data_IF_978696323209
#
_entry.id   IF_978696323209
#
_cell.length_a   1.000
_cell.length_b   1.000
_cell.length_c   1.000
_cell.angle_alpha   90.00
_cell.angle_beta   90.00
_cell.angle_gamma   90.00
#
_symmetry.space_group_name_H-M   'P 1'
#
loop_
_entity.id
_entity.type
_entity.pdbx_description
1 polymer ?
#
# COMPACT_ATOMS: atom_id res chain seq x y z
N UNK A 1 0.73 -2.01 35.87
CA UNK A 1 1.72 -1.21 36.67
C UNK A 1 1.44 0.03 37.44
N UNK A 2 2.43 0.31 38.54
CA UNK A 2 1.94 1.46 39.36
C UNK A 2 2.25 2.79 38.53
N UNK A 3 1.69 3.63 38.59
CA UNK A 3 2.32 5.28 37.75
C UNK A 3 1.96 5.99 39.65
N UNK A 4 3.35 6.42 39.63
CA UNK A 4 3.56 7.47 40.78
C UNK A 4 3.92 9.01 40.39
N UNK A 5 3.37 10.17 40.25
CA UNK A 5 3.68 10.99 39.90
C UNK A 5 4.40 11.98 41.39
N UNK A 6 5.39 12.74 41.03
CA UNK A 6 6.19 13.41 42.19
C UNK A 6 6.57 14.88 41.40
N UNK A 7 6.45 16.06 42.32
CA UNK A 7 7.03 17.06 41.99
C UNK A 7 8.42 17.47 42.91
N UNK A 8 9.52 17.41 42.00
CA UNK A 8 11.20 17.21 42.50
C UNK A 8 10.82 16.23 43.48
N UNK A 9 10.47 15.36 43.23
CA UNK A 9 10.88 14.12 44.05
C UNK A 9 10.04 14.31 45.57
N UNK A 10 9.16 15.46 45.73
CA UNK A 10 8.38 15.52 46.77
C UNK A 10 7.12 15.33 46.24
N UNK A 11 6.19 15.20 47.29
CA UNK A 11 4.68 14.76 47.47
C UNK A 11 4.82 14.01 46.59
N UNK A 12 5.13 12.67 46.76
CA UNK A 12 4.64 11.48 45.60
C UNK A 12 3.41 10.79 45.92
N UNK A 13 2.44 10.73 44.85
CA UNK A 13 1.14 10.07 44.53
C UNK A 13 0.97 9.23 43.93
N UNK A 14 0.49 8.02 44.55
CA UNK A 14 0.21 6.64 43.80
C UNK A 14 -1.19 7.44 42.38
N UNK A 15 -1.45 7.03 41.31
CA UNK A 15 -2.04 8.01 40.08
C UNK A 15 -3.14 6.23 39.85
N UNK A 16 -4.34 6.41 40.53
CA UNK A 16 -5.11 5.24 39.91
C UNK A 16 -5.52 5.42 38.33
N UNK A 17 -5.57 4.12 37.52
CA UNK A 17 -6.02 4.17 36.52
C UNK A 17 -7.44 4.88 36.02
N UNK A 18 -7.48 5.70 35.23
CA UNK A 18 -8.83 6.46 34.50
C UNK A 18 -9.31 5.82 33.30
N UNK A 19 -10.56 5.73 33.15
CA UNK A 19 -11.43 5.40 31.52
C UNK A 19 -11.66 6.74 31.01
N UNK A 20 -11.49 5.65 30.21
CA UNK A 20 -12.53 6.82 28.71
C UNK A 20 -14.06 7.05 28.72
N UNK A 21 -14.38 7.70 28.63
CA UNK A 21 -15.96 8.58 29.41
C UNK A 21 -16.77 7.88 27.49
N UNK A 22 -16.14 8.39 26.48
CA UNK A 22 -16.81 8.52 25.16
C UNK A 22 -15.67 7.91 24.17
N UNK A 23 -15.95 6.90 23.28
CA UNK A 23 -15.30 6.93 21.89
C UNK A 23 -14.61 8.22 20.95
N UNK A 24 -15.64 9.07 21.12
CA UNK A 24 -15.24 10.30 20.19
C UNK A 24 -13.92 11.17 20.39
N UNK A 25 -14.06 10.97 21.68
CA UNK A 25 -12.73 11.45 22.85
C UNK A 25 -11.57 10.71 22.57
N UNK A 26 -11.92 9.47 22.57
CA UNK A 26 -10.41 8.47 21.96
C UNK A 26 -9.70 8.83 20.76
N UNK A 27 -10.84 8.94 19.22
CA UNK A 27 -10.43 9.51 18.17
C UNK A 27 -10.28 10.81 18.26
N UNK A 28 -10.67 11.80 18.63
CA UNK A 28 -10.19 13.09 18.92
C UNK A 28 -8.64 13.13 19.09
N UNK A 29 -8.82 12.17 20.07
CA UNK A 29 -6.84 11.95 20.95
C UNK A 29 -6.16 11.53 19.86
N UNK A 30 -6.55 10.59 19.60
CA UNK A 30 -5.20 9.81 18.51
C UNK A 30 -5.00 10.83 17.16
N UNK A 31 -6.19 11.67 16.97
CA UNK A 31 -5.96 12.84 15.50
C UNK A 31 -4.80 13.76 15.81
N UNK A 32 -5.10 14.24 17.21
CA UNK A 32 -4.49 15.30 17.63
C UNK A 32 -3.02 14.94 17.94
N UNK A 33 -2.76 13.47 18.30
CA UNK A 33 -1.85 13.20 18.78
C UNK A 33 -1.38 11.65 18.33
N UNK A 34 -1.23 11.81 17.27
CA UNK A 34 -1.15 10.22 16.42
C UNK A 34 0.03 9.21 16.79
N UNK A 35 1.37 9.73 17.39
CA UNK A 35 2.22 9.28 17.45
C UNK A 35 1.63 8.66 19.51
N UNK A 36 0.16 8.85 19.59
CA UNK A 36 0.04 7.51 20.66
C UNK A 36 -0.03 6.54 20.27
N UNK A 37 -0.18 6.15 19.05
CA UNK A 37 -0.75 4.47 18.26
C UNK A 37 1.06 4.44 17.94
N UNK A 38 1.64 3.58 18.65
CA UNK A 38 2.96 2.91 18.69
C UNK A 38 3.59 2.28 17.98
N UNK A 39 3.57 2.99 16.72
CA UNK A 39 4.27 2.34 15.41
C UNK A 39 5.85 2.24 15.89
N UNK A 40 6.50 3.08 15.88
CA UNK A 40 7.29 2.70 16.38
C UNK A 40 8.07 1.97 16.96
N UNK A 41 7.25 0.97 17.38
CA UNK A 41 7.75 -0.47 18.21
C UNK A 41 7.36 -1.45 17.66
N UNK A 42 7.27 -1.28 16.10
CA UNK A 42 7.34 -1.96 15.06
C UNK A 42 8.65 -1.59 13.82
N UNK A 43 8.37 -0.09 13.96
CA UNK A 43 9.95 0.31 13.01
C UNK A 43 10.09 1.72 13.77
N UNK A 44 11.30 1.90 14.08
CA UNK A 44 11.84 3.22 14.56
C UNK A 44 11.10 4.70 13.62
N UNK A 45 11.61 4.14 12.36
CA UNK A 45 11.43 5.18 11.84
C UNK A 45 9.74 5.27 10.90
N UNK A 46 8.97 5.15 11.61
CA UNK A 46 7.39 5.05 10.92
C UNK A 46 7.25 6.49 11.80
N UNK A 47 6.65 7.17 10.84
CA UNK A 47 5.76 8.50 10.69
C UNK A 47 4.38 7.86 10.15
N UNK A 48 3.42 8.67 11.21
CA UNK A 48 1.93 8.22 10.76
C UNK A 48 1.46 9.79 10.84
N UNK A 49 0.81 9.81 9.67
CA UNK A 49 -0.10 11.57 9.50
C UNK A 49 -1.36 10.92 9.17
N UNK A 50 -2.43 11.18 9.81
CA UNK A 50 -3.99 11.19 9.71
C UNK A 50 -4.19 12.46 9.38
N UNK A 51 -4.68 11.66 8.05
CA UNK A 51 -5.05 12.81 6.89
C UNK A 51 -6.84 13.44 7.47
N UNK A 52 -7.75 11.98 7.40
CA UNK A 52 -9.37 12.27 7.63
C UNK A 52 -9.67 11.60 8.84
N UNK A 53 -10.69 11.93 9.67
CA UNK A 53 -11.88 11.53 10.22
C UNK A 53 -13.19 11.37 9.74
N UNK A 54 -13.90 10.29 10.32
CA UNK A 54 -15.34 9.82 9.71
C UNK A 54 -14.84 9.75 8.30
N UNK A 55 -13.92 9.37 8.12
CA UNK A 55 -13.86 9.13 5.98
C UNK A 55 -14.69 8.22 5.57
N UNK A 56 -15.46 8.94 4.56
CA UNK A 56 -17.06 7.51 4.41
C UNK A 56 -16.44 6.69 3.26
N UNK A 57 -17.17 5.54 3.71
CA UNK A 57 -17.15 4.73 2.82
C UNK A 57 -18.54 4.03 2.55
N UNK A 58 -18.60 2.74 1.30
CA UNK A 58 -20.32 2.54 1.59
C UNK A 58 -20.42 1.13 2.80
N UNK A 59 -19.57 1.17 3.41
CA UNK A 59 -19.62 0.32 5.16
C UNK A 59 -19.63 0.67 6.13
N UNK A 60 -19.46 2.61 6.12
CA UNK A 60 -19.84 3.25 7.11
C UNK A 60 -18.47 4.26 7.55
N UNK A 61 -18.47 5.12 8.20
CA UNK A 61 -17.68 6.21 8.09
C UNK A 61 -16.26 5.44 8.86
N UNK A 62 -15.18 5.37 8.37
CA UNK A 62 -13.66 5.21 9.29
C UNK A 62 -13.33 6.19 9.97
N UNK A 63 -13.40 5.77 11.49
CA UNK A 63 -13.00 6.41 12.17
C UNK A 63 -11.41 7.35 12.33
N UNK A 64 -10.27 6.83 11.44
CA UNK A 64 -9.84 7.81 11.30
C UNK A 64 -8.56 6.86 10.16
N UNK A 65 -8.29 7.87 8.85
CA UNK A 65 -7.40 7.42 7.72
C UNK A 65 -6.13 8.06 7.58
N UNK A 66 -4.95 7.37 7.99
CA UNK A 66 -3.52 7.95 7.90
C UNK A 66 -3.05 7.15 6.97
N UNK A 67 -1.54 7.81 6.55
CA UNK A 67 -0.59 7.28 5.67
C UNK A 67 0.62 7.37 6.34
N UNK A 68 1.49 6.44 6.10
CA UNK A 68 3.19 7.02 5.96
C UNK A 68 3.54 7.65 4.98
N UNK A 69 5.42 7.68 5.14
CA UNK A 69 6.51 8.14 4.00
C UNK A 69 6.43 7.18 3.01
N UNK A 70 6.21 6.19 3.32
CA UNK A 70 6.26 4.57 2.16
C UNK A 70 5.24 4.86 1.32
N UNK A 71 3.95 5.29 1.83
CA UNK A 71 3.04 5.95 1.15
C UNK A 71 1.83 4.05 2.33
N UNK A 72 1.94 3.51 2.83
CA UNK A 72 0.94 2.62 3.61
C UNK A 72 0.10 3.52 4.03
N UNK A 73 -1.30 3.01 3.59
CA UNK A 73 -2.45 3.21 4.01
C UNK A 73 -3.01 2.82 5.52
N UNK A 74 -2.75 3.39 6.92
CA UNK A 74 -3.70 3.18 8.07
C UNK A 74 -5.12 3.39 8.21
N UNK A 75 -6.08 2.05 8.36
CA UNK A 75 -7.38 2.50 8.70
C UNK A 75 -7.73 2.27 10.24
N UNK A 76 -8.04 3.41 10.86
CA UNK A 76 -7.99 3.11 12.28
C UNK A 76 -9.26 3.12 13.05
N UNK A 77 -9.81 2.47 13.52
CA UNK A 77 -11.20 2.00 14.28
C UNK A 77 -11.12 2.31 15.51
N UNK A 78 -11.74 2.38 16.21
CA UNK A 78 -11.52 2.94 17.96
C UNK A 78 -12.63 2.25 18.61
N UNK A 79 -12.59 1.13 19.63
CA UNK A 79 -13.48 1.19 20.79
C UNK A 79 -13.29 1.05 22.16
N UNK A 80 -14.18 1.57 22.72
CA UNK A 80 -14.52 1.65 24.45
C UNK A 80 -14.70 -0.42 24.97
N UNK A 81 -14.05 -0.98 25.38
CA UNK A 81 -13.75 -2.19 26.40
C UNK A 81 -15.18 -2.49 26.82
N UNK A 82 -16.37 -1.57 27.37
CA UNK A 82 -17.76 -2.12 27.26
C UNK A 82 -18.61 -2.47 26.15
N UNK A 83 -18.05 -2.63 24.71
CA UNK A 83 -18.99 -2.76 24.00
C UNK A 83 -18.92 -4.53 24.07
N UNK A 84 -20.82 -5.01 23.88
CA UNK A 84 -20.45 -6.30 23.94
C UNK A 84 -19.53 -7.55 23.00
N UNK A 85 -19.49 -7.35 21.46
CA UNK A 85 -18.69 -8.02 20.87
C UNK A 85 -17.88 -7.36 20.33
N UNK A 86 -16.74 -7.77 20.72
CA UNK A 86 -15.10 -7.48 20.55
C UNK A 86 -14.31 -7.73 18.91
N UNK A 87 -15.14 -8.88 18.43
CA UNK A 87 -15.12 -9.50 17.29
C UNK A 87 -15.25 -8.54 16.29
N UNK A 88 -16.47 -8.09 16.08
CA UNK A 88 -17.41 -7.17 15.38
C UNK A 88 -16.20 -6.03 14.96
N UNK A 89 -15.59 -5.32 15.81
CA UNK A 89 -14.47 -4.63 15.46
C UNK A 89 -13.62 -5.19 14.43
N UNK A 90 -12.89 -6.51 14.79
CA UNK A 90 -12.13 -6.78 13.06
C UNK A 90 -12.96 -6.94 12.09
N UNK A 91 -14.19 -7.41 12.14
CA UNK A 91 -14.90 -7.44 11.07
C UNK A 91 -15.39 -6.02 10.16
N UNK A 92 -15.81 -5.16 10.72
CA UNK A 92 -15.91 -3.89 10.51
C UNK A 92 -14.38 -3.18 10.12
N UNK A 93 -13.50 -3.35 10.41
CA UNK A 93 -11.99 -2.85 10.26
C UNK A 93 -12.13 -3.64 8.93
N UNK A 94 -12.11 -4.54 8.53
CA UNK A 94 -12.01 -5.21 7.11
C UNK A 94 -12.81 -5.04 6.67
N UNK A 95 -14.11 -4.51 6.96
CA UNK A 95 -15.51 -4.21 5.45
C UNK A 95 -14.82 -2.58 5.50
N UNK A 96 -14.17 -2.15 5.77
CA UNK A 96 -13.56 -0.80 5.45
C UNK A 96 -12.97 -0.94 4.79
N UNK A 97 -11.53 -2.16 4.60
CA UNK A 97 -10.70 -2.22 4.00
C UNK A 97 -11.26 -2.97 2.55
N UNK A 98 -12.22 -4.03 2.60
CA UNK A 98 -12.78 -4.14 1.13
C UNK A 98 -13.39 -2.82 0.37
N UNK A 99 -14.75 -2.28 0.96
CA UNK A 99 -15.15 -0.64 0.74
C UNK A 99 -13.75 -0.22 -0.51
N UNK A 100 -12.73 0.53 0.70
CA UNK A 100 -11.71 1.10 -0.38
C UNK A 100 -10.83 0.41 -1.29
N UNK A 101 -10.79 -1.18 -1.15
CA UNK A 101 -9.84 -1.74 -2.14
C UNK A 101 -11.09 -1.74 -3.23
N UNK A 102 -11.88 -2.16 -3.23
CA UNK A 102 -13.28 -2.29 -4.19
C UNK A 102 -13.19 -1.15 -4.83
N UNK A 103 -13.29 -0.16 -4.67
CA UNK A 103 -13.76 1.05 -5.06
C UNK A 103 -11.81 1.84 -5.93
N UNK A 104 -10.79 1.38 -5.30
CA UNK A 104 -9.82 1.66 -5.84
C UNK A 104 -9.38 2.29 -6.79
N UNK A 105 -10.42 1.78 -8.19
CA UNK A 105 -10.13 2.15 -9.21
C UNK A 105 -10.23 3.63 -9.64
N UNK A 106 -10.94 3.89 -8.42
CA UNK A 106 -11.49 5.93 -8.11
C UNK A 106 -10.72 6.43 -7.42
N UNK A 107 -9.41 5.69 -8.02
CA UNK A 107 -8.16 6.71 -6.96
C UNK A 107 -8.18 8.14 -6.58
N UNK A 108 -9.04 9.18 -8.19
CA UNK A 108 -8.84 10.58 -7.78
C UNK A 108 -10.22 10.99 -7.10
N UNK A 109 -11.29 10.31 -6.69
CA UNK A 109 -12.14 10.46 -5.68
C UNK A 109 -11.56 10.12 -4.10
N UNK A 110 -10.46 9.14 -4.11
CA UNK A 110 -10.37 8.98 -3.11
C UNK A 110 -9.22 10.35 -2.30
N UNK A 111 -8.33 10.40 -3.32
CA UNK A 111 -7.57 11.84 -2.99
C UNK A 111 -8.22 13.35 -2.56
N UNK A 112 -9.47 13.27 -4.01
CA UNK A 112 -10.39 13.89 -3.96
C UNK A 112 -10.97 14.63 -2.05
N UNK A 113 -11.39 13.37 -1.82
CA UNK A 113 -11.85 13.40 0.18
C UNK A 113 -10.93 13.68 0.37
N UNK A 114 -9.75 12.74 0.64
CA UNK A 114 -8.89 13.55 1.66
C UNK A 114 -8.07 15.16 1.51
N UNK A 115 -8.22 14.87 0.41
CA UNK A 115 -7.97 16.80 0.07
C UNK A 115 -8.94 17.81 0.77
N UNK A 116 -10.01 17.08 0.85
CA UNK A 116 -11.31 18.46 1.58
C UNK A 116 -11.08 18.05 2.78
N UNK A 117 -10.49 16.81 3.49
CA UNK A 117 -10.52 17.05 5.15
C UNK A 117 -9.47 17.66 4.80
N UNK A 118 -8.26 17.75 4.75
CA UNK A 118 -6.81 18.41 4.94
C UNK A 118 -7.26 19.36 4.64
N UNK A 119 -7.60 20.04 4.06
CA UNK A 119 -8.38 21.56 3.82
C UNK A 119 -8.97 21.63 4.92
N UNK A 120 -10.38 21.50 5.21
CA UNK A 120 -11.28 21.39 6.46
C UNK A 120 -10.04 21.59 7.80
N UNK A 121 -9.46 20.98 8.18
CA UNK A 121 -8.51 20.71 9.20
C UNK A 121 -7.29 21.39 9.35
N UNK A 122 -6.46 21.01 8.26
CA UNK A 122 -4.91 22.01 8.33
C UNK A 122 -4.79 22.86 7.84
N UNK A 123 -6.23 23.72 6.84
CA UNK A 123 -5.84 24.95 6.03
C UNK A 123 -5.50 24.63 5.07
N UNK A 124 -4.52 23.52 4.22
CA UNK A 124 -3.72 23.82 3.01
C UNK A 124 -4.06 22.70 2.63
N UNK A 125 -3.57 22.47 0.90
CA UNK A 125 -3.67 21.82 0.31
C UNK A 125 -3.06 20.50 0.68
N UNK A 126 -3.75 18.61 0.51
CA UNK A 126 -3.40 17.71 0.29
C UNK A 126 -1.51 17.72 0.16
N UNK A 127 -1.48 17.98 -0.95
CA UNK A 127 0.27 17.82 -1.64
C UNK A 127 1.04 18.85 -0.84
N UNK A 128 0.87 20.18 -0.54
CA UNK A 128 1.49 20.79 0.63
C UNK A 128 2.07 20.09 2.31
N UNK A 129 0.90 19.76 2.84
CA UNK A 129 0.79 19.29 3.70
C UNK A 129 1.81 17.68 4.18
N UNK A 130 1.64 16.89 3.01
CA UNK A 130 2.56 15.79 2.54
C UNK A 130 4.11 16.30 2.65
N UNK A 131 4.27 17.27 1.41
CA UNK A 131 5.97 17.58 1.86
C UNK A 131 6.10 18.22 2.91
N UNK A 132 5.03 19.02 3.53
CA UNK A 132 5.64 19.39 4.87
C UNK A 132 5.92 18.35 6.11
N UNK A 133 4.74 17.47 6.37
CA UNK A 133 4.97 16.39 7.45
C UNK A 133 6.19 15.66 7.12
N UNK A 134 6.14 14.91 5.58
CA UNK A 134 7.51 14.18 5.34
C UNK A 134 9.10 14.66 4.75
N UNK A 135 9.03 15.98 4.77
CA UNK A 135 10.19 17.05 3.93
C UNK A 135 10.06 16.20 2.39
N UNK A 136 9.08 16.41 1.66
CA UNK A 136 9.41 15.65 0.44
C UNK A 136 9.28 16.63 -0.43
N UNK A 137 10.52 16.86 -1.56
CA UNK A 137 10.18 17.67 -2.92
C UNK A 137 9.27 16.84 -4.39
N UNK A 138 9.02 17.74 -4.70
CA UNK A 138 8.05 17.60 -5.93
C UNK A 138 8.05 16.78 -6.61
N UNK A 139 9.54 15.79 -6.63
CA UNK A 139 9.12 14.47 -7.49
C UNK A 139 8.84 13.23 -6.92
N UNK A 140 9.46 13.64 -5.37
CA UNK A 140 8.87 12.76 -4.26
C UNK A 140 7.40 12.66 -3.65
N UNK A 141 7.04 13.55 -3.94
CA UNK A 141 5.72 13.70 -3.75
C UNK A 141 4.58 12.54 -4.51
N UNK A 142 5.54 13.07 -5.64
CA UNK A 142 4.78 12.26 -6.79
C UNK A 142 4.87 10.74 -6.92
N UNK A 143 5.86 10.66 -6.30
CA UNK A 143 6.11 8.97 -5.94
C UNK A 143 5.62 8.63 -5.05
N UNK A 144 5.54 9.53 -3.79
CA UNK A 144 4.85 8.99 -2.40
C UNK A 144 2.98 8.49 -3.10
N UNK A 145 2.38 9.71 -3.62
CA UNK A 145 1.01 9.23 -4.47
C UNK A 145 1.01 8.01 -4.80
N UNK A 146 1.70 8.06 -5.83
CA UNK A 146 2.13 6.38 -6.66
C UNK A 146 1.97 5.44 -5.90
N UNK A 147 2.71 5.56 -5.01
CA UNK A 147 3.08 4.41 -3.73
C UNK A 147 1.42 4.31 -2.81
N UNK A 148 0.54 5.50 -2.83
CA UNK A 148 -0.10 5.34 -1.82
C UNK A 148 -1.29 4.57 -3.10
N UNK A 149 -1.77 4.86 -4.10
CA UNK A 149 -2.64 4.43 -5.15
C UNK A 149 -2.26 2.69 -5.78
N UNK A 150 -0.87 2.72 -5.41
CA UNK A 150 -0.31 0.93 -5.51
C UNK A 150 -0.84 -0.03 -4.28
N UNK A 151 -0.92 0.70 -3.13
CA UNK A 151 -0.75 0.24 -2.42
C UNK A 151 -2.38 -0.19 -1.83
N UNK A 152 -2.99 0.82 -2.11
CA UNK A 152 -4.63 0.93 -2.47
C UNK A 152 -5.04 -0.42 -3.08
N UNK A 153 -4.24 -0.22 -4.26
CA UNK A 153 -5.22 -1.17 -5.50
C UNK A 153 -4.51 -2.70 -5.55
N UNK A 154 -3.95 -2.97 -4.58
CA UNK A 154 -3.11 -4.29 -4.11
C UNK A 154 -3.53 -4.80 -2.73
N UNK A 155 -4.46 -4.05 -2.43
CA UNK A 155 -4.80 -4.18 -0.99
C UNK A 155 -4.04 -4.41 0.59
N UNK A 156 -2.78 -3.71 0.41
CA UNK A 156 -1.43 -3.51 1.05
C UNK A 156 -2.45 -2.07 1.84
N UNK A 157 -2.81 -3.13 3.16
CA UNK A 157 -3.51 -1.80 4.48
C UNK A 157 -3.10 -2.19 5.71
N UNK A 158 -3.16 -1.80 6.47
CA UNK A 158 -3.14 -1.70 8.00
C UNK A 158 -4.44 -1.33 8.82
N UNK A 159 -4.80 -2.14 9.16
CA UNK A 159 -5.91 -2.08 10.33
C UNK A 159 -5.42 -1.75 12.10
N UNK A 160 -5.74 -0.54 12.11
CA UNK A 160 -5.55 -0.21 13.67
C UNK A 160 -6.67 -0.71 14.50
N UNK A 161 -6.90 -1.23 15.23
CA UNK A 161 -8.27 -1.28 16.40
C UNK A 161 -7.65 -0.89 17.64
N UNK A 162 -7.77 0.48 18.07
CA UNK A 162 -7.30 1.54 19.11
C UNK A 162 -8.51 1.01 19.83
N UNK A 163 -8.12 0.61 21.59
CA UNK A 163 -9.00 0.00 22.78
C UNK A 163 -8.67 0.72 24.03
N UNK A 164 -9.42 0.76 25.04
CA UNK A 164 -8.81 0.98 26.42
C UNK A 164 -8.22 -0.18 26.88
N UNK A 165 -8.94 -1.27 26.46
CA UNK A 165 -9.04 -2.57 27.26
C UNK A 165 -8.80 -3.59 25.98
N UNK A 166 -7.66 -4.81 25.58
CA UNK A 166 -7.77 -5.70 24.91
C UNK A 166 -8.25 -6.65 25.99
N UNK A 167 -8.54 -8.28 25.24
CA UNK A 167 -9.42 -9.12 26.08
C UNK A 167 -8.27 -10.04 25.52
N UNK A 168 -7.94 -11.58 25.76
CA UNK A 168 -6.49 -12.06 24.92
C UNK A 168 -7.48 -12.94 23.44
N UNK A 169 -8.69 -13.45 23.97
CA UNK A 169 -9.06 -13.51 22.34
C UNK A 169 -8.84 -13.11 20.92
N UNK A 170 -9.19 -11.54 21.56
CA UNK A 170 -9.07 -10.73 20.57
C UNK A 170 -7.68 -10.98 19.94
N UNK A 171 -6.63 -10.36 20.94
CA UNK A 171 -5.29 -10.97 20.62
C UNK A 171 -5.16 -12.27 19.45
N UNK A 172 -5.13 -13.31 20.48
CA UNK A 172 -5.29 -14.50 19.75
C UNK A 172 -6.16 -14.70 18.16
N UNK A 173 -7.38 -13.96 17.75
CA UNK A 173 -7.60 -13.94 16.82
C UNK A 173 -7.04 -12.72 15.58
N UNK A 174 -6.36 -11.71 16.44
CA UNK A 174 -5.00 -10.88 15.53
C UNK A 174 -3.99 -11.51 14.97
N UNK A 175 -3.32 -12.23 15.78
CA UNK A 175 -2.48 -13.29 15.81
C UNK A 175 -2.79 -13.86 14.61
N UNK A 176 -3.85 -14.76 14.39
CA UNK A 176 -4.49 -15.74 13.83
C UNK A 176 -4.77 -15.23 12.05
N UNK A 177 -5.18 -14.28 12.32
CA UNK A 177 -5.49 -13.08 11.14
C UNK A 177 -4.62 -12.93 10.12
N UNK A 178 -3.01 -12.37 11.34
CA UNK A 178 -2.40 -11.60 10.51
C UNK A 178 -0.95 -12.94 9.88
N UNK A 179 -1.15 -13.73 10.65
CA UNK A 179 -0.53 -15.13 10.42
C UNK A 179 -1.24 -15.74 8.82
N UNK A 180 -2.19 -15.36 8.60
CA UNK A 180 -3.03 -16.28 7.40
C UNK A 180 -3.46 -14.59 6.44
N UNK A 181 -3.15 -13.77 6.57
CA UNK A 181 -3.72 -12.51 5.58
C UNK A 181 -2.28 -11.75 4.82
N UNK A 182 -2.40 -11.37 3.97
CA UNK A 182 -1.30 -10.23 3.38
C UNK A 182 -1.67 -9.02 4.12
N UNK A 183 -2.84 -8.50 4.48
CA UNK A 183 -2.90 -7.10 4.96
C UNK A 183 -2.11 -7.01 6.82
N UNK A 184 -2.18 -6.36 7.27
CA UNK A 184 -2.00 -6.25 8.95
C UNK A 184 -2.81 -5.76 9.76
N UNK A 185 -2.94 -6.45 11.00
CA UNK A 185 -3.94 -5.40 12.00
C UNK A 185 -3.14 -5.87 13.30
N UNK A 186 -3.47 -4.33 13.45
CA UNK A 186 -2.90 -4.27 15.05
C UNK A 186 -3.60 -3.78 15.80
N UNK A 187 -3.72 -4.27 16.77
CA UNK A 187 -4.22 -4.21 18.30
C UNK A 187 -3.89 -2.63 19.04
N UNK A 188 -3.61 -1.61 19.30
CA UNK A 188 -3.45 -0.88 20.68
C UNK A 188 -4.29 -0.37 21.44
N UNK A 189 -3.58 -0.62 22.66
CA UNK A 189 -3.81 -1.07 23.82
C UNK A 189 -3.57 0.49 24.63
N UNK A 190 -4.57 1.32 25.10
CA UNK A 190 -4.13 2.69 25.77
C UNK A 190 -4.86 2.14 26.70
N UNK A 191 -3.60 2.32 27.93
CA UNK A 191 -4.26 3.21 29.65
C UNK A 191 -3.93 4.29 29.66
N UNK A 192 -4.99 4.97 30.61
CA UNK A 192 -5.13 6.49 30.69
C UNK A 192 -5.26 6.66 31.87
N UNK A 193 -4.23 7.66 32.41
CA UNK A 193 -4.10 7.98 33.69
C UNK A 193 -4.63 9.64 33.48
N UNK A 194 -5.33 10.27 34.94
CA UNK A 194 -5.55 11.58 34.93
C UNK A 194 -4.81 12.35 36.12
N UNK A 195 -3.96 12.90 36.29
CA UNK A 195 -3.35 13.89 37.10
C UNK A 195 -3.82 15.04 37.44
N UNK A 196 -4.71 15.76 38.26
CA UNK A 196 -4.91 17.37 37.38
C UNK A 196 -5.36 17.48 36.04
N UNK A 197 -4.47 18.63 35.53
CA UNK A 197 -5.07 18.97 33.94
C UNK A 197 -4.27 18.10 33.02
N UNK A 198 -2.72 17.05 33.90
CA UNK A 198 -1.87 16.33 33.01
C UNK A 198 -3.08 14.98 32.78
N UNK A 199 -2.55 14.70 31.64
CA UNK A 199 -3.32 13.01 31.18
C UNK A 199 -1.90 12.15 30.83
N UNK A 200 -1.98 10.77 31.15
CA UNK A 200 -0.65 10.04 30.84
C UNK A 200 -1.47 8.76 29.74
N UNK A 201 -1.12 8.31 29.06
CA UNK A 201 -1.28 7.78 27.86
C UNK A 201 -0.31 6.73 27.81
N UNK A 202 -0.80 5.32 28.27
CA UNK A 202 0.59 4.45 27.86
C UNK A 202 0.23 3.38 27.01
N UNK A 203 0.44 3.39 25.59
CA UNK A 203 -0.01 2.86 24.49
C UNK A 203 0.65 1.75 24.44
N UNK A 204 0.02 0.29 23.87
CA UNK A 204 0.66 -1.30 23.78
C UNK A 204 -0.20 -1.39 22.62
N UNK A 205 1.13 -2.13 21.65
CA UNK A 205 0.84 -2.62 20.17
C UNK A 205 0.95 -3.83 20.41
N UNK A 206 0.10 -4.99 20.06
CA UNK A 206 0.11 -6.17 19.68
C UNK A 206 -0.25 -6.28 18.13
N UNK A 207 -0.01 -7.88 17.70
CA UNK A 207 0.28 -8.28 16.52
C UNK A 207 0.99 -7.80 15.06
N UNK A 208 2.47 -7.09 15.88
CA UNK A 208 3.22 -6.88 15.19
C UNK A 208 4.71 -8.30 15.97
N UNK A 209 4.49 -8.79 16.18
CA UNK A 209 5.06 -9.83 16.91
C UNK A 209 5.19 -11.69 15.39
N UNK A 210 4.21 -11.05 15.11
CA UNK A 210 3.98 -12.33 13.77
C UNK A 210 4.85 -12.20 12.85
N UNK A 211 5.92 -13.14 12.76
CA UNK A 211 6.45 -13.48 11.39
C UNK A 211 5.50 -13.99 10.39
N UNK A 212 5.03 -13.74 9.48
CA UNK A 212 4.42 -14.20 8.32
C UNK A 212 5.00 -15.48 7.73
N UNK A 213 4.85 -16.78 7.77
CA UNK A 213 5.20 -17.30 7.15
C UNK A 213 4.58 -17.79 6.37
N UNK A 214 3.43 -17.19 5.82
CA UNK A 214 2.86 -16.97 4.48
C UNK A 214 3.93 -16.08 3.48
N UNK A 215 4.30 -16.39 2.55
CA UNK A 215 4.83 -15.80 1.42
C UNK A 215 4.36 -14.74 0.91
N UNK A 216 4.25 -13.21 1.92
CA UNK A 216 4.22 -12.14 1.74
C UNK A 216 4.45 -11.71 2.75
N UNK A 217 5.94 -11.65 2.83
CA UNK A 217 6.74 -10.65 3.64
C UNK A 217 6.04 -9.13 3.23
N UNK A 218 5.80 -8.28 5.08
CA UNK A 218 5.95 -7.20 5.14
C UNK A 218 6.45 -6.37 4.43
N UNK A 219 6.01 -5.39 4.70
CA UNK A 219 6.19 -4.05 3.51
C UNK A 219 7.40 -2.99 4.04
N UNK A 220 8.25 -3.58 4.87
CA UNK A 220 9.36 -2.88 6.06
C UNK A 220 10.69 -3.38 5.85
N UNK A 221 10.77 -4.53 5.41
CA UNK A 221 12.94 -4.59 5.61
C UNK A 221 12.76 -4.95 4.03
N UNK A 222 14.14 -4.20 3.79
CA UNK A 222 14.42 -4.67 2.49
C UNK A 222 13.96 -4.57 1.52
N UNK A 223 14.35 -3.14 0.29
CA UNK A 223 14.32 -3.19 -1.28
C UNK A 223 15.57 -4.56 -1.58
N UNK A 224 14.53 -5.71 -1.83
CA UNK A 224 15.19 -6.70 -2.81
C UNK A 224 15.76 -5.98 -4.00
N UNK A 225 17.19 -6.02 -3.95
CA UNK A 225 18.00 -5.89 -5.19
C UNK A 225 17.47 -7.21 -5.88
N UNK A 226 17.17 -6.82 -6.57
CA UNK A 226 16.69 -7.48 -8.11
C UNK A 226 17.62 -7.47 -8.55
N UNK A 227 18.26 -9.08 -8.95
CA UNK A 227 18.76 -9.89 -9.55
C UNK A 227 18.27 -10.82 -10.74
N UNK A 228 19.38 -10.77 -11.71
CA UNK A 228 18.58 -12.30 -12.48
C UNK A 228 18.34 -13.58 -12.00
N UNK A 229 19.11 -13.71 -11.42
CA UNK A 229 18.54 -15.29 -10.68
C UNK A 229 17.49 -15.26 -9.42
N UNK A 230 17.04 -14.19 -8.82
CA UNK A 230 16.33 -14.12 -8.06
C UNK A 230 14.75 -14.00 -8.32
N UNK A 231 14.93 -12.92 -9.52
CA UNK A 231 13.67 -12.91 -10.94
C UNK A 231 13.54 -14.14 -11.31
N UNK A 232 14.55 -14.92 -11.51
CA UNK A 232 14.32 -16.17 -12.53
C UNK A 232 13.64 -17.01 -11.64
N UNK A 233 14.39 -17.68 -10.31
CA UNK A 233 14.12 -18.16 -9.42
C UNK A 233 12.96 -18.30 -8.56
N UNK A 234 12.02 -17.13 -8.50
CA UNK A 234 10.61 -16.75 -8.27
C UNK A 234 9.75 -17.10 -9.06
N UNK A 235 10.12 -16.43 -10.51
CA UNK A 235 9.16 -16.77 -11.46
C UNK A 235 9.44 -18.59 -11.82
N UNK A 236 10.13 -19.00 -11.17
CA UNK A 236 10.31 -21.06 -11.37
C UNK A 236 9.25 -21.12 -10.72
N UNK A 237 9.20 -20.69 -9.13
CA UNK A 237 8.67 -21.02 -7.91
C UNK A 237 7.23 -20.97 -8.13
N UNK A 238 6.83 -19.49 -8.93
CA UNK A 238 5.28 -19.42 -8.78
C UNK A 238 4.39 -19.63 -10.31
N UNK A 239 5.38 -20.00 -11.55
CA UNK A 239 5.00 -20.56 -12.74
C UNK A 239 4.83 -21.86 -13.18
N UNK A 240 3.62 -22.15 -13.35
CA UNK A 240 3.90 -23.80 -14.12
C UNK A 240 5.40 -23.45 -15.06
N UNK A 241 5.90 -25.15 -15.14
CA UNK A 241 6.80 -24.99 -16.49
C UNK A 241 6.81 -24.44 -17.79
N UNK A 242 5.70 -24.71 -18.34
CA UNK A 242 5.21 -24.24 -19.69
C UNK A 242 5.24 -22.75 -19.41
N UNK A 243 4.98 -22.00 -18.69
CA UNK A 243 4.30 -20.61 -18.35
C UNK A 243 6.08 -20.05 -18.30
N UNK A 244 6.35 -20.48 -16.98
CA UNK A 244 8.20 -20.48 -17.38
C UNK A 244 8.98 -20.05 -18.26
N UNK A 245 8.92 -21.29 -19.42
CA UNK A 245 9.43 -21.55 -20.31
C UNK A 245 9.40 -20.17 -21.54
N UNK A 246 8.08 -19.77 -21.51
CA UNK A 246 7.70 -18.48 -22.15
C UNK A 246 8.14 -16.95 -21.66
N UNK A 247 8.23 -17.01 -19.82
CA UNK A 247 8.51 -16.35 -19.68
C UNK A 247 10.14 -15.81 -19.38
N UNK A 248 11.03 -17.08 -19.23
CA UNK A 248 12.02 -16.71 -19.56
C UNK A 248 12.58 -16.28 -20.98
N UNK A 249 11.40 -17.11 -22.11
CA UNK A 249 12.08 -16.41 -23.50
C UNK A 249 11.80 -14.91 -24.02
N UNK A 250 10.80 -14.64 -23.34
CA UNK A 250 10.21 -12.66 -23.00
C UNK A 250 11.67 -12.60 -22.48
N UNK A 251 11.94 -12.62 -21.55
CA UNK A 251 13.79 -12.02 -20.64
C UNK A 251 14.64 -12.10 -21.42
N UNK A 252 14.61 -13.40 -22.18
CA UNK A 252 16.18 -13.36 -22.48
C UNK A 252 16.22 -12.57 -23.80
N UNK A 253 14.95 -12.13 -24.61
CA UNK A 253 14.53 -11.53 -26.03
C UNK A 253 14.99 -10.06 -25.52
N UNK A 254 14.39 -10.16 -24.24
CA UNK A 254 14.58 -8.54 -23.36
C UNK A 254 15.94 -8.08 -23.70
N UNK A 255 17.00 -8.87 -22.64
CA UNK A 255 18.30 -8.79 -22.46
C UNK A 255 18.80 -8.97 -24.31
N UNK A 256 18.72 -9.34 -24.88
CA UNK A 256 19.54 -9.46 -26.12
C UNK A 256 18.79 -8.24 -26.79
N UNK A 257 17.68 -7.86 -26.75
CA UNK A 257 17.44 -6.84 -28.04
C UNK A 257 16.76 -5.04 -27.47
N UNK A 258 16.60 -5.34 -26.13
CA UNK A 258 16.73 -4.18 -25.55
C UNK A 258 17.73 -3.14 -25.17
N UNK A 259 17.56 -1.79 -25.28
CA UNK A 259 18.77 -1.26 -24.91
C UNK A 259 18.95 -1.40 -23.39
N UNK A 260 17.92 -1.38 -22.62
CA UNK A 260 18.18 -1.25 -20.79
C UNK A 260 16.94 -2.25 -20.81
N UNK A 261 17.41 -2.97 -19.33
CA UNK A 261 16.36 -3.88 -18.87
C UNK A 261 16.43 -3.54 -17.55
N UNK A 262 15.44 -2.45 -17.06
CA UNK A 262 15.45 -2.86 -15.42
C UNK A 262 14.53 -3.75 -14.64
N UNK A 263 15.22 -4.05 -13.55
CA UNK A 263 14.47 -5.11 -12.71
C UNK A 263 13.46 -4.17 -11.86
N UNK A 264 12.55 -4.66 -11.75
CA UNK A 264 11.36 -3.76 -10.48
C UNK A 264 12.16 -4.15 -9.08
N UNK A 265 11.50 -3.27 -8.53
CA UNK A 265 12.09 -2.99 -7.13
C UNK A 265 10.49 -3.31 -5.99
N UNK A 266 10.05 -4.14 -6.34
CA UNK A 266 8.41 -4.19 -5.71
C UNK A 266 8.38 -5.62 -5.13
N UNK A 267 7.84 -6.36 -4.59
CA UNK A 267 7.58 -7.70 -3.89
C UNK A 267 7.82 -9.03 -4.86
N UNK A 268 7.29 -8.65 -5.84
CA UNK A 268 6.96 -9.82 -6.94
C UNK A 268 8.30 -8.82 -8.26
N UNK A 269 8.86 -9.86 -8.06
CA UNK A 269 10.45 -9.61 -9.19
C UNK A 269 9.51 -9.27 -10.12
N UNK A 270 10.02 -8.07 -11.34
CA UNK A 270 9.74 -8.35 -12.87
C UNK A 270 10.66 -7.60 -13.43
N UNK A 271 11.29 -7.80 -15.06
CA UNK A 271 11.61 -7.06 -15.67
C UNK A 271 11.31 -5.93 -16.80
N UNK A 272 11.60 -5.08 -17.53
CA UNK A 272 11.14 -4.01 -17.73
C UNK A 272 12.07 -3.21 -18.92
N UNK A 273 11.45 -3.58 -20.28
CA UNK A 273 12.79 -3.64 -21.17
C UNK A 273 12.59 -2.14 -22.01
N UNK A 274 13.21 -1.26 -22.05
CA UNK A 274 13.43 -0.01 -22.72
C UNK A 274 14.18 -0.22 -23.88
N UNK A 275 13.47 0.79 -25.18
CA UNK A 275 14.24 0.76 -26.08
C UNK A 275 13.54 1.89 -26.52
N UNK A 276 15.08 3.33 -26.43
CA UNK A 276 15.34 4.46 -26.71
C UNK A 276 14.82 5.06 -28.04
N UNK A 277 14.54 3.52 -29.31
CA UNK A 277 14.09 4.36 -30.56
C UNK A 277 12.48 4.58 -30.21
N UNK A 278 11.80 3.99 -29.30
CA UNK A 278 10.20 4.39 -28.64
C UNK A 278 10.04 5.55 -27.93
N UNK A 279 10.47 5.57 -26.75
CA UNK A 279 10.68 5.88 -25.78
C UNK A 279 11.73 5.35 -24.60
N UNK A 280 11.90 6.43 -23.90
CA UNK A 280 13.02 6.70 -22.62
C UNK A 280 11.71 5.58 -21.19
N UNK A 281 11.14 4.76 -21.63
CA UNK A 281 9.85 4.54 -20.88
C UNK A 281 9.91 2.80 -20.95
N UNK A 282 9.70 1.74 -20.33
CA UNK A 282 9.79 0.55 -20.54
C UNK A 282 8.26 0.09 -21.88
N UNK A 283 8.45 -0.86 -22.53
CA UNK A 283 7.59 -0.87 -23.54
C UNK A 283 6.10 -1.85 -22.65
N UNK A 284 6.61 -2.85 -21.91
CA UNK A 284 5.75 -3.38 -21.02
C UNK A 284 6.94 -3.53 -19.52
N UNK A 285 6.50 -4.59 -19.07
CA UNK A 285 6.70 -5.17 -17.51
C UNK A 285 6.34 -6.33 -17.29
N UNK A 286 6.77 -7.51 -16.92
CA UNK A 286 6.29 -8.69 -16.80
C UNK A 286 6.97 -8.93 -15.55
N UNK A 287 6.15 -9.51 -14.54
CA UNK A 287 6.62 -9.83 -13.27
C UNK A 287 6.56 -11.30 -13.48
N UNK A 288 7.25 -11.49 -11.98
CA UNK A 288 7.91 -12.95 -11.78
C UNK A 288 6.61 -14.24 -11.43
N UNK A 289 5.76 -13.41 -11.13
CA UNK A 289 4.30 -14.13 -10.86
C UNK A 289 3.34 -14.57 -12.19
N UNK A 290 4.35 -13.93 -13.65
CA UNK A 290 3.33 -14.39 -14.97
C UNK A 290 2.29 -12.94 -15.23
N UNK A 291 2.46 -11.78 -14.49
CA UNK A 291 1.21 -10.55 -14.70
C UNK A 291 1.97 -9.64 -15.81
N UNK A 292 1.31 -9.44 -17.00
CA UNK A 292 2.13 -9.04 -17.87
C UNK A 292 1.54 -7.37 -18.06
N UNK A 293 2.03 -6.62 -17.99
CA UNK A 293 1.52 -4.71 -17.99
C UNK A 293 2.18 -4.10 -19.27
N UNK A 294 1.14 -4.09 -20.41
CA UNK A 294 2.06 -3.39 -21.08
C UNK A 294 1.52 -1.69 -21.10
N UNK A 295 2.38 -0.62 -20.95
CA UNK A 295 2.79 0.29 -20.38
C UNK A 295 2.77 1.38 -21.15
N UNK A 296 1.20 1.32 -22.21
CA UNK A 296 1.11 2.67 -22.92
C UNK A 296 0.90 4.17 -22.50
N UNK A 297 0.33 4.43 -21.32
CA UNK A 297 0.37 5.22 -20.79
C UNK A 297 1.45 6.55 -20.69
N UNK A 298 2.59 5.30 -20.63
CA UNK A 298 3.82 6.09 -20.26
C UNK A 298 4.57 6.37 -22.16
N UNK A 299 4.48 5.24 -22.78
CA UNK A 299 4.84 5.83 -24.52
C UNK A 299 4.46 6.57 -25.41
N UNK A 300 3.53 7.71 -25.33
CA UNK A 300 2.69 8.48 -26.28
C UNK A 300 3.58 9.62 -25.66
N UNK A 301 4.16 10.23 -26.40
CA UNK A 301 5.19 11.75 -26.06
C UNK A 301 4.53 12.56 -25.92
N UNK A 302 4.51 13.77 -25.83
CA UNK A 302 3.34 15.02 -24.99
C UNK A 302 3.16 15.95 -26.16
N UNK A 303 4.06 15.36 -27.25
CA UNK A 303 3.75 16.11 -28.51
C UNK A 303 3.46 15.32 -29.99
N UNK A 304 2.76 13.81 -29.53
CA UNK A 304 2.47 13.00 -30.17
C UNK A 304 3.16 12.15 -31.15
N UNK A 305 4.66 13.03 -30.94
CA UNK A 305 5.74 12.54 -32.59
C UNK A 305 5.33 10.78 -32.40
N UNK A 306 5.39 10.33 -31.27
CA UNK A 306 5.42 8.48 -31.93
C UNK A 306 4.13 7.45 -31.72
N UNK A 307 2.90 8.73 -31.68
CA UNK A 307 1.77 8.16 -31.34
C UNK A 307 1.21 7.14 -32.46
N UNK A 308 2.09 7.14 -33.78
CA UNK A 308 1.57 5.58 -35.00
C UNK A 308 2.18 4.66 -34.49
N UNK A 309 3.58 5.14 -33.82
CA UNK A 309 4.33 3.75 -33.47
C UNK A 309 3.71 3.02 -32.34
N UNK A 310 3.02 3.93 -31.61
CA UNK A 310 2.52 2.84 -30.36
C UNK A 310 0.83 2.82 -31.26
N UNK A 311 0.46 3.47 -31.61
CA UNK A 311 -0.84 2.83 -32.59
C UNK A 311 -0.66 1.05 -33.06
N UNK A 312 0.19 1.97 -33.81
CA UNK A 312 0.98 0.23 -34.86
C UNK A 312 0.84 -1.23 -33.61
N UNK A 313 1.69 -0.87 -32.58
CA UNK A 313 1.94 -1.21 -31.37
C UNK A 313 0.72 -1.98 -30.85
N UNK A 314 -0.61 -1.44 -30.53
CA UNK A 314 -1.75 -1.91 -30.11
C UNK A 314 -2.30 -2.41 -30.94
N UNK A 315 -2.56 -2.50 -32.84
CA UNK A 315 -3.21 -3.12 -33.72
C UNK A 315 -2.42 -4.45 -33.57
N UNK A 316 -1.04 -4.67 -33.36
CA UNK A 316 -0.70 -5.81 -33.90
C UNK A 316 -0.92 -6.77 -32.69
N UNK A 317 -0.67 -6.52 -31.23
CA UNK A 317 -1.34 -7.27 -29.72
C UNK A 317 -2.52 -7.31 -30.40
N UNK A 318 -3.41 -6.81 -30.37
CA UNK A 318 -5.23 -6.77 -30.79
C UNK A 318 -5.48 -7.96 -31.89
N UNK A 319 -4.69 -8.05 -33.15
CA UNK A 319 -4.74 -8.70 -33.80
C UNK A 319 -3.45 -10.43 -33.30
N UNK A 320 -2.92 -10.53 -32.18
CA UNK A 320 -2.62 -12.08 -31.60
C UNK A 320 -3.54 -11.95 -30.33
N UNK A 321 -4.60 -11.43 -30.08
CA UNK A 321 -5.26 -11.61 -29.14
C UNK A 321 -5.45 -11.01 -27.97
N UNK A 322 -5.03 -10.10 -27.67
CA UNK A 322 -4.73 -9.32 -26.44
C UNK A 322 -5.87 -8.00 -26.36
N UNK A 323 -6.69 -7.88 -25.59
CA UNK A 323 -7.76 -6.90 -25.42
C UNK A 323 -6.90 -5.76 -24.74
N UNK A 324 -7.24 -4.68 -25.81
CA UNK A 324 -6.64 -3.37 -25.39
C UNK A 324 -7.89 -2.08 -25.51
N UNK A 325 -8.14 -1.49 -24.68
CA UNK A 325 -9.30 -0.34 -24.13
C UNK A 325 -8.68 0.51 -25.15
N UNK A 326 -10.17 1.73 -25.58
CA UNK A 326 -10.08 2.32 -26.72
C UNK A 326 -9.04 3.44 -25.68
N UNK A 327 -9.09 3.77 -24.29
CA UNK A 327 -8.41 4.57 -24.17
C UNK A 327 -7.04 4.25 -23.14
N UNK A 328 -6.13 3.39 -24.04
CA UNK A 328 -5.40 2.72 -23.50
C UNK A 328 -4.13 3.56 -23.39
N UNK A 329 -3.98 4.94 -23.94
CA UNK A 329 -3.02 5.57 -23.47
C UNK A 329 -3.50 6.62 -22.16
N UNK A 330 -4.37 6.70 -21.26
CA UNK A 330 -4.42 6.49 -20.08
C UNK A 330 -4.59 5.65 -18.85
N UNK A 331 -4.86 4.09 -19.79
CA UNK A 331 -4.57 3.28 -18.36
C UNK A 331 -3.13 2.57 -19.02
N UNK A 332 -2.88 1.31 -17.92
CA UNK A 332 -1.98 0.20 -18.40
C UNK A 332 -3.10 -0.95 -18.11
N UNK A 333 -3.45 -1.59 -19.54
CA UNK A 333 -3.73 -3.25 -19.54
C UNK A 333 -2.97 -3.97 -18.97
N UNK A 334 -3.35 -4.97 -17.77
CA UNK A 334 -2.80 -5.88 -17.62
C UNK A 334 -3.67 -7.43 -18.13
N UNK A 335 -2.63 -8.35 -18.51
CA UNK A 335 -2.56 -9.59 -19.00
C UNK A 335 -2.16 -10.81 -17.72
N UNK A 336 -3.23 -12.01 -17.43
CA UNK A 336 -2.95 -12.87 -16.59
C UNK A 336 -1.78 -14.22 -17.63
N UNK A 337 -0.84 -14.93 -16.93
CA UNK A 337 -0.28 -15.59 -17.85
C UNK A 337 -0.33 -16.35 -18.50
N UNK A 338 -2.51 -16.66 -19.25
CA UNK A 338 -2.93 -18.19 -19.66
C UNK A 338 -3.13 -16.78 -21.07
N UNK A 339 -3.00 -15.77 -20.75
CA UNK A 339 -3.56 -14.78 -22.15
C UNK A 339 -2.15 -14.60 -22.85
N UNK A 340 -0.87 -14.37 -22.34
CA UNK A 340 0.40 -13.91 -22.86
C UNK A 340 1.37 -15.31 -23.68
N UNK A 341 1.27 -16.30 -22.30
CA UNK A 341 2.28 -17.31 -22.40
C UNK A 341 1.84 -18.10 -23.72
N UNK A 342 0.48 -18.51 -24.45
CA UNK A 342 0.32 -19.04 -25.80
C UNK A 342 1.13 -18.72 -26.97
N UNK A 343 0.97 -17.02 -26.63
CA UNK A 343 1.28 -15.94 -27.53
C UNK A 343 2.78 -15.81 -27.61
N UNK A 344 3.60 -16.11 -27.07
CA UNK A 344 4.78 -15.48 -26.68
C UNK A 344 5.44 -15.15 -27.66
N UNK A 345 5.88 -16.18 -28.81
CA UNK A 345 6.45 -15.67 -30.19
C UNK A 345 5.59 -14.40 -31.21
N UNK A 346 4.64 -14.62 -30.91
CA UNK A 346 4.04 -13.42 -31.41
C UNK A 346 3.92 -12.03 -31.13
N UNK A 347 3.86 -11.71 -30.02
CA UNK A 347 4.69 -10.96 -28.52
C UNK A 347 5.98 -10.38 -28.86
N UNK A 348 6.65 -11.67 -28.91
CA UNK A 348 7.95 -10.83 -29.00
C UNK A 348 8.21 -10.48 -30.78
N UNK A 349 7.49 -10.99 -31.66
CA UNK A 349 7.77 -10.46 -32.96
C UNK A 349 6.64 -9.34 -32.99
N UNK A 350 5.58 -8.96 -32.07
CA UNK A 350 4.95 -7.45 -32.25
C UNK A 350 6.36 -6.83 -31.28
N UNK A 351 6.81 -6.88 -30.65
CA UNK A 351 7.68 -5.71 -30.12
C UNK A 351 8.74 -5.79 -31.20
N UNK A 352 9.55 -6.47 -31.79
CA UNK A 352 10.35 -6.60 -33.02
C UNK A 352 9.62 -5.57 -33.92
N UNK A 353 8.49 -5.84 -34.24
CA UNK A 353 8.34 -4.91 -35.65
C UNK A 353 7.96 -3.22 -35.15
N UNK A 354 7.96 -3.08 -33.96
CA UNK A 354 8.00 -1.61 -33.78
C UNK A 354 9.53 -1.07 -33.19
N UNK A 355 10.18 -1.77 -32.75
CA UNK A 355 11.36 -1.48 -31.88
C UNK A 355 12.85 -1.92 -32.58
N UNK A 356 12.07 -2.46 -34.36
CA UNK A 356 13.15 -2.12 -35.35
C UNK A 356 13.73 -0.86 -35.66
N UNK A 357 14.73 -0.48 -36.04
CA UNK A 357 15.62 0.48 -36.41
C UNK A 357 15.27 0.66 -38.32
#
# INVERSE_FOLDING_TARGET
MAIIISKNGKNAVRIDKSTFDKEDYLQKYIYDNPESIPLYDIKEDIRLLILAREFPTNSGPIDAIGIDKEGEIYIIETKLYKNPDKRTVVAQALDYGAALWKHSSNFNEFIAILNENVQKTFRVPLNQKLQEYFGLSEEELNQQLDLVKNNLSDGILHFVILMDNLDDRLKDLILYVNQNSQFDIYAVELEYYKHDTYEIIIPRIYGAEVKKDIAVSSSSSLRTSWNEEKLLNQAKELLTDEIYTNFKKIYDFSKEYADEVRLGTGQNGSFNPIWHSVRDKSLFSLYANGRMGINFHWLVNDDKSNLAIIDNFKKKLQGIGFEIPDNYTEVRPGYDPEIWSPRTDQFIQAVKDVVAK
#
